data_IF_440049719387
#
_entry.id   IF_440049719387
#
_cell.length_a   1.000
_cell.length_b   1.000
_cell.length_c   1.000
_cell.angle_alpha   90.00
_cell.angle_beta   90.00
_cell.angle_gamma   90.00
#
_symmetry.space_group_name_H-M   'P 1'
#
loop_
_entity.id
_entity.type
_entity.pdbx_description
1 polymer ?
#
# COMPACT_ATOMS: atom_id res chain seq x y z
N UNK A 1 23.44 -17.61 1.84
CA UNK A 1 24.12 -17.76 2.53
C UNK A 1 23.10 -18.51 3.50
N UNK A 2 22.92 -19.99 3.97
CA UNK A 2 22.10 -20.32 5.48
C UNK A 2 22.56 -19.70 6.59
N UNK A 3 22.26 -19.09 7.11
CA UNK A 3 22.38 -18.44 8.81
C UNK A 3 22.58 -19.24 9.30
N UNK A 4 23.60 -19.53 10.23
CA UNK A 4 23.74 -20.43 11.24
C UNK A 4 24.11 -19.88 12.75
N UNK A 5 23.81 -21.12 13.75
CA UNK A 5 23.35 -20.01 15.18
C UNK A 5 24.72 -20.31 15.36
N UNK A 6 24.93 -18.82 16.11
CA UNK A 6 26.29 -18.07 16.91
C UNK A 6 26.76 -18.93 17.76
N UNK A 7 28.18 -19.43 17.87
CA UNK A 7 28.39 -19.78 19.26
C UNK A 7 29.04 -18.77 20.26
N UNK A 8 29.35 -17.74 19.56
CA UNK A 8 29.91 -16.82 20.09
C UNK A 8 29.36 -15.46 20.19
N UNK A 9 29.74 -14.07 20.86
CA UNK A 9 28.88 -13.08 20.59
C UNK A 9 29.12 -12.45 19.76
N UNK A 10 30.52 -12.39 19.21
CA UNK A 10 30.88 -12.03 17.87
C UNK A 10 30.56 -12.38 17.07
N UNK A 11 30.26 -13.95 16.13
CA UNK A 11 29.55 -14.76 15.90
C UNK A 11 28.16 -14.12 15.56
N UNK A 12 27.38 -13.98 17.00
CA UNK A 12 25.85 -13.60 17.05
C UNK A 12 25.82 -11.63 16.46
N UNK A 13 26.80 -10.75 16.48
CA UNK A 13 26.74 -9.73 15.98
C UNK A 13 26.81 -9.81 14.69
N UNK A 14 27.16 -10.55 13.84
CA UNK A 14 27.85 -10.68 12.52
C UNK A 14 26.82 -11.56 11.76
N UNK A 15 26.14 -12.32 12.69
CA UNK A 15 24.68 -12.69 11.82
C UNK A 15 23.61 -12.25 12.00
N UNK A 16 23.21 -11.53 12.99
CA UNK A 16 21.92 -10.64 13.25
C UNK A 16 22.27 -9.12 12.44
N UNK A 17 21.19 -8.82 11.41
CA UNK A 17 20.98 -7.70 11.08
C UNK A 17 20.11 -7.33 11.84
N UNK A 18 20.65 -6.05 13.16
CA UNK A 18 18.98 -5.77 13.52
C UNK A 18 17.89 -5.28 13.04
N UNK A 19 17.95 -4.42 11.66
CA UNK A 19 17.35 -3.77 11.34
C UNK A 19 16.58 -4.76 9.87
N UNK A 20 16.67 -6.12 9.66
CA UNK A 20 15.58 -6.85 9.42
C UNK A 20 15.11 -7.78 9.74
N UNK A 21 13.73 -7.61 10.12
CA UNK A 21 12.62 -8.93 10.61
C UNK A 21 13.39 -10.33 10.90
N UNK A 22 13.11 -11.35 11.12
CA UNK A 22 12.70 -12.67 10.93
C UNK A 22 11.82 -13.08 10.43
N UNK A 23 11.93 -14.21 9.70
CA UNK A 23 10.99 -14.69 7.81
C UNK A 23 10.73 -15.82 8.40
N UNK A 24 10.31 -16.80 7.70
CA UNK A 24 9.98 -18.48 7.65
C UNK A 24 11.40 -18.40 7.24
N UNK A 25 12.20 -18.15 6.15
CA UNK A 25 13.72 -18.72 5.96
C UNK A 25 14.52 -19.05 7.60
N UNK A 26 14.79 -18.34 8.11
CA UNK A 26 15.15 -18.14 9.67
C UNK A 26 14.10 -18.56 10.67
N UNK A 27 13.20 -18.86 10.87
CA UNK A 27 12.61 -19.61 11.73
C UNK A 27 13.12 -20.53 13.14
N UNK A 28 14.25 -20.75 12.62
CA UNK A 28 15.06 -21.68 13.60
C UNK A 28 15.72 -20.78 15.10
N UNK A 29 15.83 -18.86 14.64
CA UNK A 29 16.36 -18.19 15.43
C UNK A 29 14.86 -17.57 15.85
N UNK A 30 14.04 -17.94 15.45
CA UNK A 30 13.02 -17.41 16.13
C UNK A 30 12.44 -17.83 17.61
N UNK A 31 12.08 -16.71 18.34
CA UNK A 31 11.42 -16.92 19.96
C UNK A 31 9.79 -16.32 20.11
N UNK A 32 9.11 -17.08 19.77
CA UNK A 32 7.61 -16.90 20.51
C UNK A 32 7.30 -16.11 21.24
N UNK A 33 8.01 -14.96 21.42
CA UNK A 33 7.46 -13.85 22.73
C UNK A 33 6.27 -13.14 22.87
N UNK A 34 5.45 -13.11 21.65
CA UNK A 34 3.88 -12.63 21.01
C UNK A 34 3.09 -13.67 21.23
N UNK A 35 3.63 -15.00 21.75
CA UNK A 35 2.34 -16.02 21.34
C UNK A 35 0.97 -16.13 21.64
N UNK A 36 0.80 -15.34 23.05
CA UNK A 36 -1.10 -15.43 23.24
C UNK A 36 -1.49 -14.28 22.41
N UNK A 37 -0.54 -13.39 21.65
CA UNK A 37 -0.79 -12.13 21.15
C UNK A 37 -1.27 -12.73 19.60
N UNK A 38 -0.52 -13.36 19.03
CA UNK A 38 -0.80 -14.14 17.85
C UNK A 38 -1.64 -14.82 17.47
N UNK A 39 -1.89 -16.04 18.98
CA UNK A 39 -2.96 -16.41 19.14
C UNK A 39 -4.34 -15.86 18.99
N UNK A 40 -4.58 -14.98 19.36
CA UNK A 40 -5.32 -14.13 19.80
C UNK A 40 -5.53 -13.35 18.08
N UNK A 41 -5.06 -12.43 17.99
CA UNK A 41 -4.41 -11.60 16.24
C UNK A 41 -5.57 -12.85 15.24
N UNK A 42 -4.80 -14.33 15.06
CA UNK A 42 -5.34 -15.25 14.53
C UNK A 42 -6.80 -15.72 14.43
N UNK A 43 -7.17 -16.14 15.86
CA UNK A 43 -8.22 -15.78 15.54
C UNK A 43 -9.35 -14.81 15.72
N UNK A 44 -9.15 -13.39 15.51
CA UNK A 44 -9.68 -12.50 15.51
C UNK A 44 -9.97 -12.40 13.70
N UNK A 45 -8.69 -12.52 13.25
CA UNK A 45 -8.75 -13.03 11.48
C UNK A 45 -9.95 -14.35 10.87
N UNK A 46 -9.49 -15.40 11.84
CA UNK A 46 -10.62 -16.45 11.27
C UNK A 46 -11.91 -16.22 11.13
N UNK A 47 -12.32 -15.47 12.91
CA UNK A 47 -13.59 -15.77 13.01
C UNK A 47 -13.99 -13.93 12.53
N UNK A 48 -13.03 -13.52 11.63
CA UNK A 48 -13.97 -11.98 10.91
C UNK A 48 -14.42 -12.13 10.17
N UNK A 49 -16.03 -12.11 10.17
CA UNK A 49 -16.33 -11.92 9.26
C UNK A 49 -16.99 -10.54 8.15
N UNK A 50 -15.94 -9.86 8.59
CA UNK A 50 -15.96 -8.09 7.87
C UNK A 50 -15.26 -8.24 7.51
N UNK A 51 -14.81 -8.18 5.62
CA UNK A 51 -13.72 -7.95 4.76
C UNK A 51 -13.17 -7.09 4.73
N UNK A 52 -13.54 -6.31 4.91
CA UNK A 52 -12.59 -4.77 5.09
C UNK A 52 -12.18 -4.10 6.53
N UNK A 53 -12.58 -4.87 7.17
CA UNK A 53 -11.80 -5.14 8.82
C UNK A 53 -10.63 -4.67 9.30
N UNK A 54 -10.03 -3.57 9.48
CA UNK A 54 -8.30 -3.24 9.41
C UNK A 54 -7.84 -3.32 10.78
N UNK A 55 -6.93 -4.19 11.20
CA UNK A 55 -5.99 -4.17 12.82
C UNK A 55 -4.56 -3.79 12.60
N UNK A 56 -4.41 -2.87 13.74
CA UNK A 56 -3.57 -1.84 14.06
C UNK A 56 -2.98 -2.96 15.30
N UNK A 57 -1.43 -2.93 14.72
CA UNK A 57 -0.97 -3.47 15.79
C UNK A 57 0.26 -2.38 16.05
N UNK A 58 0.20 -2.30 17.45
CA UNK A 58 0.88 -1.42 17.92
C UNK A 58 2.31 -2.03 19.03
N UNK A 59 3.11 -1.05 18.83
CA UNK A 59 4.11 -1.09 20.23
C UNK A 59 5.46 -0.39 19.75
N UNK A 60 6.06 -0.44 21.27
CA UNK A 60 7.44 -0.07 20.72
C UNK A 60 8.86 -0.58 19.82
N UNK A 61 9.34 0.45 19.13
CA UNK A 61 9.70 0.19 17.94
C UNK A 61 11.06 -1.01 18.68
N UNK A 62 11.88 -1.78 17.57
CA UNK A 62 12.97 -3.08 18.17
C UNK A 62 12.23 -4.10 18.97
N UNK A 63 10.85 -4.44 19.41
CA UNK A 63 10.64 -5.17 19.92
C UNK A 63 10.15 -6.84 19.55
N UNK A 64 10.55 -6.57 18.17
CA UNK A 64 10.07 -7.94 17.11
C UNK A 64 8.64 -8.06 16.84
N UNK A 65 8.12 -6.93 16.66
CA UNK A 65 6.59 -6.64 16.23
C UNK A 65 6.47 -7.91 14.65
N UNK A 66 7.28 -6.74 13.70
CA UNK A 66 7.66 -6.81 12.17
C UNK A 66 8.13 -8.48 12.35
N UNK A 67 8.73 -9.04 13.37
CA UNK A 67 9.21 -10.67 12.76
C UNK A 67 7.62 -10.97 13.76
N UNK A 68 7.03 -11.10 14.35
CA UNK A 68 5.86 -11.65 15.14
C UNK A 68 4.95 -11.42 13.81
N UNK A 69 4.84 -10.75 13.17
CA UNK A 69 3.67 -10.44 11.87
C UNK A 69 4.45 -11.68 10.68
N UNK A 70 5.79 -11.57 10.47
CA UNK A 70 6.17 -12.58 9.52
C UNK A 70 5.73 -14.38 9.90
N UNK A 71 5.40 -14.65 11.58
CA UNK A 71 5.00 -15.82 11.45
C UNK A 71 3.45 -15.92 12.15
N UNK A 72 2.89 -14.60 11.70
CA UNK A 72 1.37 -14.68 11.85
C UNK A 72 0.67 -15.53 11.18
N UNK A 73 1.14 -16.02 9.68
CA UNK A 73 0.08 -17.26 8.90
C UNK A 73 0.27 -18.01 9.79
N UNK A 74 -0.35 -19.14 10.10
CA UNK A 74 -0.33 -20.52 10.11
C UNK A 74 -1.22 -21.44 9.04
N UNK A 75 -1.36 -22.56 9.61
CA UNK A 75 -2.48 -23.38 8.87
C UNK A 75 -3.68 -22.91 8.73
N UNK A 76 -4.39 -22.16 9.23
CA UNK A 76 -6.04 -21.91 9.67
C UNK A 76 -5.94 -20.87 8.67
N UNK A 77 -4.96 -19.58 8.67
CA UNK A 77 -5.05 -18.29 8.31
C UNK A 77 -4.65 -19.16 7.07
N UNK A 78 -3.32 -19.75 6.34
CA UNK A 78 -3.18 -19.73 4.84
C UNK A 78 -4.31 -20.78 4.01
N UNK A 79 -5.32 -21.25 5.37
CA UNK A 79 -6.70 -22.01 4.47
C UNK A 79 -7.46 -20.99 4.18
N UNK A 80 -7.79 -19.71 4.95
CA UNK A 80 -8.26 -18.88 4.51
C UNK A 80 -8.33 -17.50 3.90
N UNK A 81 -6.96 -17.51 3.73
CA UNK A 81 -6.69 -16.11 3.55
C UNK A 81 -5.11 -16.33 2.33
N UNK A 82 -4.94 -15.80 1.39
CA UNK A 82 -4.08 -15.13 0.57
C UNK A 82 -3.13 -14.12 1.44
N UNK A 83 -1.80 -14.02 1.48
CA UNK A 83 -1.18 -13.30 2.07
C UNK A 83 -0.20 -12.60 1.69
N UNK A 84 -0.54 -11.20 1.47
CA UNK A 84 0.31 -10.39 1.17
C UNK A 84 1.00 -9.41 2.21
N UNK A 85 2.75 -9.38 1.65
CA UNK A 85 3.31 -8.10 2.51
C UNK A 85 3.55 -6.98 1.81
N UNK A 86 3.05 -5.94 2.78
CA UNK A 86 3.90 -4.37 1.95
C UNK A 86 4.68 -3.90 3.05
N UNK A 87 6.09 -4.13 2.79
CA UNK A 87 7.39 -3.35 3.35
C UNK A 87 7.15 -2.18 3.50
N UNK A 88 6.60 -0.78 4.03
CA UNK A 88 6.89 0.29 3.46
C UNK A 88 8.37 0.86 3.50
N UNK A 89 9.10 0.20 3.89
CA UNK A 89 10.74 0.16 4.17
C UNK A 89 11.14 0.07 2.51
N UNK A 90 10.35 -1.01 2.01
CA UNK A 90 11.30 -1.64 0.01
C UNK A 90 10.28 -0.54 -0.35
N UNK A 91 8.84 -0.01 -0.37
CA UNK A 91 7.91 1.07 -1.44
C UNK A 91 7.68 2.19 -1.23
N UNK A 92 8.02 2.81 0.01
CA UNK A 92 7.51 4.14 0.19
C UNK A 92 9.29 5.14 0.36
N UNK A 93 8.45 6.21 0.22
CA UNK A 93 9.49 7.32 0.82
C UNK A 93 8.63 7.88 2.11
N UNK A 94 9.50 7.02 3.07
CA UNK A 94 8.39 7.36 4.21
C UNK A 94 8.73 8.79 5.02
N UNK A 95 9.58 10.00 4.51
CA UNK A 95 9.52 11.33 5.09
C UNK A 95 8.85 12.20 3.96
N UNK A 96 8.21 11.32 2.57
CA UNK A 96 6.98 12.08 1.87
C UNK A 96 6.58 10.77 1.31
N UNK A 97 5.29 10.41 2.61
CA UNK A 97 4.35 9.27 1.66
C UNK A 97 3.10 10.36 2.11
N UNK A 98 2.03 9.86 1.37
CA UNK A 98 0.65 10.46 0.97
C UNK A 98 -0.23 8.89 1.25
N UNK A 99 -1.38 9.12 1.71
CA UNK A 99 -2.83 8.13 1.44
C UNK A 99 -2.54 7.33 -0.11
N UNK A 100 -2.41 8.27 -0.81
CA UNK A 100 -2.50 7.94 -2.62
C UNK A 100 -1.60 7.25 -2.88
N UNK A 101 -0.19 7.01 -2.13
CA UNK A 101 0.88 6.16 -1.92
C UNK A 101 0.51 4.88 -1.88
N UNK A 102 -0.48 4.93 -0.51
CA UNK A 102 -0.42 3.57 0.36
C UNK A 102 -1.34 2.71 -0.79
N UNK A 103 -2.45 3.93 -1.23
CA UNK A 103 -3.49 3.07 -2.12
C UNK A 103 -2.89 2.41 -3.47
N UNK A 104 -2.45 3.02 -3.52
CA UNK A 104 -1.49 2.43 -5.29
C UNK A 104 -0.70 1.41 -5.31
N UNK A 105 0.13 1.24 -3.56
CA UNK A 105 0.97 0.22 -3.80
C UNK A 105 0.36 -0.98 -2.99
N UNK A 106 -0.98 -0.48 -2.52
CA UNK A 106 -1.62 -2.27 -2.54
C UNK A 106 -2.03 -2.52 -3.89
N UNK A 107 -2.58 -2.28 -4.93
CA UNK A 107 -2.80 -2.50 -5.89
C UNK A 107 -1.50 -2.79 -6.58
N UNK A 108 -0.25 -2.07 -6.75
CA UNK A 108 0.61 -3.01 -6.89
C UNK A 108 1.17 -4.37 -6.26
N UNK A 109 0.97 -4.05 -5.65
CA UNK A 109 1.63 -5.74 -4.26
C UNK A 109 0.76 -6.48 -4.58
N UNK A 110 -0.96 -6.71 -4.66
CA UNK A 110 -1.45 -7.73 -5.40
C UNK A 110 -1.20 -8.24 -6.65
N UNK A 111 -0.66 -7.21 -7.47
CA UNK A 111 -0.83 -7.52 -9.29
C UNK A 111 0.83 -7.92 -9.66
N UNK A 112 1.78 -7.45 -8.42
CA UNK A 112 3.52 -7.43 -8.36
C UNK A 112 3.14 -9.25 -9.06
N UNK A 113 4.54 -9.88 -9.79
CA UNK A 113 4.87 -10.90 -10.65
C UNK A 113 3.52 -11.59 -11.29
N UNK A 114 2.19 -10.86 -11.51
CA UNK A 114 1.18 -11.35 -12.31
C UNK A 114 1.33 -10.31 -13.92
N UNK A 115 1.91 -10.60 -14.79
CA UNK A 115 1.72 -9.58 -15.56
C UNK A 115 0.39 -9.24 -16.48
N UNK A 116 -0.52 -10.10 -16.60
CA UNK A 116 -1.75 -9.89 -17.12
C UNK A 116 -2.77 -8.96 -16.11
N UNK A 117 -2.26 -9.00 -14.52
CA UNK A 117 -3.35 -7.89 -14.23
C UNK A 117 -2.35 -6.66 -13.81
N UNK A 118 -0.67 -6.62 -13.79
CA UNK A 118 -0.44 -5.30 -13.94
C UNK A 118 -0.90 -4.92 -14.81
N UNK A 119 -0.94 -5.13 -16.21
CA UNK A 119 -1.22 -4.62 -17.07
C UNK A 119 -2.62 -4.01 -17.34
N UNK A 120 -3.71 -4.86 -16.71
CA UNK A 120 -5.13 -4.34 -16.92
C UNK A 120 -4.82 -3.16 -15.44
N UNK A 121 -4.19 -3.24 -14.53
CA UNK A 121 -4.30 -2.37 -13.40
C UNK A 121 -3.31 -1.17 -14.16
N UNK A 122 -2.42 -1.03 -14.75
CA UNK A 122 -1.75 -0.15 -15.37
C UNK A 122 -2.72 0.60 -16.32
N UNK A 123 -3.59 0.07 -17.09
CA UNK A 123 -4.64 0.70 -18.11
C UNK A 123 -5.73 1.42 -17.37
N UNK A 124 -6.24 0.64 -16.01
CA UNK A 124 -7.31 1.51 -15.65
C UNK A 124 -7.12 2.66 -14.95
N UNK A 125 -5.41 2.35 -14.25
CA UNK A 125 -4.83 3.83 -13.79
C UNK A 125 -5.09 4.76 -15.13
N UNK A 126 -4.31 4.57 -16.41
CA UNK A 126 -4.31 4.98 -17.39
C UNK A 126 -5.73 5.81 -17.78
N UNK A 127 -6.96 4.96 -17.82
CA UNK A 127 -7.78 5.46 -17.94
C UNK A 127 -8.85 6.09 -17.13
N UNK A 128 -8.15 6.19 -15.81
CA UNK A 128 -8.49 7.12 -14.58
C UNK A 128 -8.21 8.69 -14.56
N UNK A 129 -6.95 8.63 -15.32
CA UNK A 129 -6.29 9.78 -15.41
C UNK A 129 -6.94 10.55 -16.68
N UNK A 130 -6.86 9.99 -17.88
CA UNK A 130 -7.72 10.58 -18.80
C UNK A 130 -9.35 11.04 -18.65
N UNK A 131 -10.04 10.26 -17.97
CA UNK A 131 -11.09 10.71 -17.44
C UNK A 131 -10.96 12.00 -16.58
N UNK A 132 -9.97 12.33 -15.82
CA UNK A 132 -10.07 13.24 -14.90
C UNK A 132 -9.54 14.52 -15.80
N UNK A 133 -8.45 14.36 -16.46
CA UNK A 133 -8.08 15.20 -17.51
C UNK A 133 -9.31 15.88 -18.33
N UNK A 134 -9.74 15.01 -19.16
CA UNK A 134 -11.40 15.33 -19.55
C UNK A 134 -12.42 16.50 -19.14
N UNK A 135 -12.32 15.78 -17.78
CA UNK A 135 -13.41 16.45 -16.50
C UNK A 135 -12.95 17.83 -16.32
N UNK A 136 -11.55 18.00 -16.26
CA UNK A 136 -10.97 19.03 -15.85
C UNK A 136 -10.99 20.21 -16.41
N UNK A 137 -10.23 19.72 -18.23
CA UNK A 137 -10.58 20.81 -19.57
C UNK A 137 -11.83 21.28 -19.68
N UNK A 138 -12.85 20.65 -19.83
CA UNK A 138 -14.39 20.88 -19.58
C UNK A 138 -15.19 21.80 -18.87
N UNK A 139 -14.35 21.55 -17.37
CA UNK A 139 -15.06 22.52 -16.31
C UNK A 139 -14.04 24.16 -16.67
N UNK A 140 -12.71 24.08 -17.23
CA UNK A 140 -11.82 25.49 -17.42
C UNK A 140 -12.70 26.06 -18.35
N UNK A 141 -12.46 25.19 -19.70
CA UNK A 141 -13.54 26.11 -20.89
C UNK A 141 -14.56 26.48 -20.52
N UNK A 142 -15.97 25.50 -19.46
CA UNK A 142 -16.93 26.14 -18.89
C UNK A 142 -16.48 27.73 -18.39
N UNK A 143 -15.73 27.70 -17.38
CA UNK A 143 -15.35 28.79 -16.47
C UNK A 143 -14.88 30.16 -17.12
N UNK A 144 -13.81 29.41 -18.27
CA UNK A 144 -13.76 30.83 -19.18
C UNK A 144 -14.26 31.23 -20.32
N UNK A 145 -15.34 31.33 -20.56
CA UNK A 145 -16.61 31.53 -21.46
C UNK A 145 -17.59 32.22 -20.34
N UNK A 146 -17.30 32.88 -19.17
CA UNK A 146 -18.06 33.07 -17.86
C UNK A 146 -17.38 34.00 -17.20
N UNK A 147 -16.25 33.93 -16.79
CA UNK A 147 -15.49 35.06 -15.57
C UNK A 147 -14.33 35.83 -15.82
N UNK A 148 -14.31 36.98 -15.47
CA UNK A 148 -13.56 37.86 -15.45
C UNK A 148 -13.11 38.09 -14.15
N UNK A 149 -13.16 36.64 -13.11
CA UNK A 149 -12.74 36.72 -11.80
C UNK A 149 -12.12 35.21 -11.52
N UNK A 150 -10.86 35.15 -10.95
CA UNK A 150 -10.73 34.35 -10.43
C UNK A 150 -8.42 33.80 -10.79
N UNK A 151 -8.03 33.43 -10.05
CA UNK A 151 -6.58 33.28 -10.41
C UNK A 151 -6.65 31.84 -10.05
N UNK A 152 -7.58 30.70 -9.49
CA UNK A 152 -7.68 29.39 -9.86
C UNK A 152 -7.63 28.82 -11.02
N UNK A 153 -8.03 28.83 -11.95
CA UNK A 153 -8.19 28.29 -13.16
C UNK A 153 -6.98 28.60 -13.90
N UNK A 154 -6.05 29.93 -13.65
CA UNK A 154 -4.89 30.15 -14.62
C UNK A 154 -3.80 29.05 -13.89
N UNK A 155 -4.09 28.72 -12.65
CA UNK A 155 -3.12 27.88 -11.99
C UNK A 155 -3.42 26.16 -12.22
N UNK A 156 -4.68 25.87 -12.28
CA UNK A 156 -4.80 24.56 -12.75
C UNK A 156 -4.63 24.28 -14.42
N UNK A 157 -4.50 25.46 -15.17
CA UNK A 157 -4.75 25.45 -16.60
C UNK A 157 -2.68 24.93 -16.81
N UNK A 158 -2.09 25.68 -16.14
CA UNK A 158 -0.80 25.89 -16.07
C UNK A 158 -0.42 24.31 -15.54
N UNK A 159 -0.66 23.02 -15.04
CA UNK A 159 -0.70 22.04 -14.43
C UNK A 159 -0.78 21.07 -15.43
N UNK A 160 -2.17 21.21 -16.42
CA UNK A 160 -2.47 19.96 -17.36
C UNK A 160 -1.31 19.59 -17.75
N UNK A 161 -0.27 20.29 -18.56
CA UNK A 161 1.28 20.14 -19.66
C UNK A 161 1.59 19.00 -18.75
N UNK A 162 2.13 18.97 -17.40
CA UNK A 162 2.71 18.32 -16.62
C UNK A 162 1.98 16.94 -16.06
N UNK A 163 0.55 16.95 -16.22
CA UNK A 163 0.13 16.05 -15.75
C UNK A 163 -0.03 14.76 -16.99
N UNK A 164 0.12 15.34 -17.77
CA UNK A 164 0.30 15.02 -19.47
C UNK A 164 1.54 13.90 -19.84
N UNK A 165 2.09 14.62 -19.21
CA UNK A 165 3.48 13.60 -19.27
C UNK A 165 3.59 12.27 -18.59
N UNK A 166 2.72 12.29 -17.76
CA UNK A 166 2.51 11.12 -16.69
C UNK A 166 2.06 9.72 -17.43
N UNK A 167 2.58 8.68 -18.00
CA UNK A 167 2.38 7.61 -18.26
C UNK A 167 2.27 6.35 -17.40
N UNK A 168 1.48 5.14 -16.95
CA UNK A 168 1.56 3.90 -16.61
C UNK A 168 1.69 3.24 -17.46
N UNK A 169 3.01 2.48 -17.35
CA UNK A 169 3.85 1.86 -17.76
C UNK A 169 4.53 0.84 -17.54
N UNK A 170 5.21 -0.37 -17.52
CA UNK A 170 5.86 -1.32 -16.72
C UNK A 170 6.76 -0.61 -15.88
N UNK A 171 7.21 0.48 -16.08
CA UNK A 171 8.45 1.36 -15.64
C UNK A 171 7.53 2.23 -14.30
N UNK A 172 6.51 2.37 -14.58
CA UNK A 172 5.74 3.26 -13.76
C UNK A 172 5.94 3.31 -11.83
N UNK A 173 5.97 2.18 -11.48
CA UNK A 173 6.09 1.73 -9.69
C UNK A 173 7.36 2.61 -9.48
N UNK A 174 8.29 2.04 -10.53
CA UNK A 174 9.41 2.19 -10.29
C UNK A 174 10.48 3.67 -10.53
N UNK A 175 9.55 4.06 -10.96
CA UNK A 175 9.97 5.86 -11.16
C UNK A 175 8.49 6.78 -10.31
N UNK A 176 7.69 6.31 -9.57
CA UNK A 176 7.01 6.44 -8.77
C UNK A 176 7.99 6.56 -7.44
N UNK A 177 8.36 5.15 -7.35
CA UNK A 177 9.20 5.33 -5.77
C UNK A 177 10.72 5.78 -5.64
N UNK A 178 10.86 6.75 -6.73
CA UNK A 178 12.10 7.19 -7.07
C UNK A 178 12.13 8.37 -7.34
N UNK A 179 11.00 9.25 -7.97
CA UNK A 179 10.95 10.32 -8.63
C UNK A 179 10.30 10.80 -7.69
N UNK A 180 10.17 12.49 -6.75
CA UNK A 180 9.81 12.94 -6.22
C UNK A 180 8.62 14.18 -6.73
N UNK A 181 8.84 14.43 -7.92
CA UNK A 181 8.08 15.38 -9.33
C UNK A 181 7.07 14.20 -9.52
N UNK A 182 7.13 12.63 -10.02
CA UNK A 182 6.28 12.22 -10.36
C UNK A 182 5.18 11.63 -9.01
N UNK A 183 5.36 11.72 -8.14
CA UNK A 183 4.47 11.40 -6.79
C UNK A 183 3.36 12.01 -6.42
N UNK A 184 4.50 13.54 -6.64
CA UNK A 184 3.70 15.06 -6.79
C UNK A 184 2.66 15.17 -7.47
N UNK A 185 2.98 15.08 -8.68
CA UNK A 185 2.13 14.84 -9.76
C UNK A 185 0.59 14.06 -9.96
N UNK A 186 0.72 12.79 -9.87
CA UNK A 186 -0.24 11.61 -9.28
C UNK A 186 -0.66 11.96 -8.37
N UNK A 187 -0.23 12.33 -6.82
CA UNK A 187 -1.25 12.97 -5.70
C UNK A 187 -2.16 13.79 -6.33
N UNK A 188 -1.54 14.90 -6.97
CA UNK A 188 -2.48 16.45 -7.79
C UNK A 188 -3.54 15.33 -8.11
N UNK A 189 -3.05 14.29 -9.89
CA UNK A 189 -4.05 13.79 -10.10
C UNK A 189 -5.41 12.83 -9.32
N UNK A 190 -4.89 12.63 -8.44
CA UNK A 190 -5.75 11.25 -7.48
C UNK A 190 -6.57 11.87 -6.46
N UNK A 191 -5.50 13.01 -5.66
CA UNK A 191 -6.34 13.52 -4.85
C UNK A 191 -7.70 13.84 -4.92
N UNK A 192 -7.91 14.35 -6.61
CA UNK A 192 -9.38 15.01 -6.41
C UNK A 192 -10.73 14.04 -6.64
N UNK A 193 -10.47 12.75 -6.61
CA UNK A 193 -11.25 11.84 -6.72
C UNK A 193 -10.76 10.53 -6.37
N UNK A 194 -10.05 10.58 -4.74
CA UNK A 194 -9.46 9.54 -4.30
C UNK A 194 -10.37 8.05 -3.81
N UNK A 195 -11.84 8.16 -4.26
CA UNK A 195 -12.91 7.11 -4.29
C UNK A 195 -12.49 6.13 -5.58
N UNK A 196 -12.58 7.36 -7.06
CA UNK A 196 -12.32 6.35 -7.76
C UNK A 196 -11.29 5.22 -7.80
N UNK A 197 -10.27 5.99 -7.01
CA UNK A 197 -9.23 5.18 -7.28
C UNK A 197 -9.05 4.12 -6.58
N UNK A 198 -9.96 3.92 -5.46
CA UNK A 198 -9.80 2.89 -4.26
C UNK A 198 -11.13 1.91 -5.24
N UNK A 199 -12.05 2.14 -5.67
CA UNK A 199 -12.70 1.18 -6.50
C UNK A 199 -11.83 1.02 -7.58
N UNK A 200 -11.34 1.49 -7.87
CA UNK A 200 -9.77 0.63 -9.31
C UNK A 200 -9.09 -0.21 -8.69
N UNK A 201 -8.60 0.13 -7.52
CA UNK A 201 -8.07 -0.93 -6.83
C UNK A 201 -8.65 -2.18 -6.40
N UNK A 202 -10.26 -1.82 -5.64
CA UNK A 202 -11.28 -3.06 -5.86
C UNK A 202 -11.61 -4.11 -6.46
N UNK A 203 -11.32 -3.31 -7.48
CA UNK A 203 -11.76 -3.93 -9.15
C UNK A 203 -10.48 -4.97 -9.40
N UNK A 204 -9.45 -4.57 -9.35
CA UNK A 204 -8.13 -5.28 -9.44
C UNK A 204 -8.37 -6.64 -8.08
N UNK A 205 -8.60 -6.44 -6.88
CA UNK A 205 -8.54 -7.73 -6.26
C UNK A 205 -9.76 -8.46 -6.48
N UNK A 206 -10.55 -8.19 -7.06
CA UNK A 206 -11.94 -8.84 -7.52
C UNK A 206 -11.03 -9.50 -8.66
N UNK A 207 -11.04 -9.11 -9.23
CA UNK A 207 -9.93 -9.77 -10.80
C UNK A 207 -8.97 -10.80 -10.37
N UNK A 208 -8.21 -10.46 -9.49
CA UNK A 208 -7.39 -11.07 -8.66
C UNK A 208 -7.62 -12.68 -8.14
N UNK A 209 -8.95 -12.48 -7.06
CA UNK A 209 -9.53 -13.71 -6.84
C UNK A 209 -10.19 -14.36 -7.73
N UNK A 210 -10.64 -13.68 -8.41
CA UNK A 210 -11.28 -14.79 -9.96
C UNK A 210 -10.29 -15.70 -10.50
N UNK A 211 -9.15 -14.86 -11.23
CA UNK A 211 -8.07 -15.53 -11.57
C UNK A 211 -7.44 -16.72 -10.72
N UNK A 212 -7.32 -16.45 -9.18
CA UNK A 212 -6.58 -17.41 -8.70
C UNK A 212 -7.65 -18.72 -8.51
N UNK A 213 -8.75 -18.35 -9.26
CA UNK A 213 -10.02 -19.56 -8.39
C UNK A 213 -9.92 -19.78 -7.15
N UNK A 214 -9.93 -19.19 -6.17
CA UNK A 214 -9.19 -19.02 -4.80
C UNK A 214 -10.32 -18.90 -4.04
N UNK A 215 -11.31 -20.12 -2.93
CA UNK A 215 -12.27 -18.59 -1.94
C UNK A 215 -11.62 -18.03 -1.40
N UNK A 216 -10.00 -18.09 -0.99
CA UNK A 216 -9.47 -17.35 -0.43
C UNK A 216 -9.59 -15.89 -0.34
N UNK A 217 -9.76 -15.17 1.17
CA UNK A 217 -9.80 -14.01 1.09
C UNK A 217 -8.18 -13.35 1.07
N UNK A 218 -8.33 -12.15 0.55
CA UNK A 218 -6.89 -11.44 0.84
C UNK A 218 -6.50 -10.87 2.31
N UNK A 219 -5.21 -11.20 2.13
CA UNK A 219 -4.87 -10.45 4.02
C UNK A 219 -3.85 -9.18 3.50
N UNK A 220 -3.83 -8.24 3.95
CA UNK A 220 -2.46 -7.79 3.10
C UNK A 220 -2.16 -6.95 4.74
N UNK A 221 -0.76 -7.59 4.74
CA UNK A 221 0.17 -6.66 6.19
C UNK A 221 1.16 -6.06 5.25
N UNK A 222 0.15 -4.05 6.49
CA UNK A 222 1.39 -3.44 6.13
C UNK A 222 1.98 -2.78 7.13
N UNK A 223 3.51 -3.15 6.68
CA UNK A 223 4.54 -3.00 7.86
C UNK A 223 4.95 -1.46 7.85
N UNK A 224 5.97 -1.17 8.51
CA UNK A 224 6.99 -0.31 8.64
C UNK A 224 6.07 1.06 8.33
N UNK A 225 5.12 1.25 8.80
CA UNK A 225 4.77 2.92 8.75
C UNK A 225 4.85 3.69 9.73
N UNK A 226 5.08 3.03 11.11
CA UNK A 226 5.79 3.36 12.34
C UNK A 226 6.88 4.04 12.15
N UNK A 227 7.71 4.45 11.02
CA UNK A 227 8.86 4.64 10.35
C UNK A 227 8.71 6.16 10.18
N UNK A 228 7.29 6.61 10.07
CA UNK A 228 7.14 8.09 9.60
C UNK A 228 7.72 8.83 10.65
N UNK A 229 8.28 9.57 10.07
CA UNK A 229 9.16 10.60 11.10
C UNK A 229 8.01 12.14 11.21
N UNK A 230 7.19 12.34 10.65
CA UNK A 230 6.53 13.96 10.50
C UNK A 230 5.49 13.46 10.82
N UNK A 231 5.31 14.11 12.59
CA UNK A 231 3.98 13.83 12.70
C UNK A 231 2.09 14.16 11.98
N UNK A 232 2.27 15.40 11.27
CA UNK A 232 1.71 16.01 10.59
C UNK A 232 1.32 14.68 9.71
N UNK A 233 2.19 14.13 9.18
CA UNK A 233 1.69 12.77 8.02
C UNK A 233 1.25 11.38 8.75
N UNK A 234 1.68 11.67 9.80
CA UNK A 234 1.32 10.24 10.65
C UNK A 234 -0.32 10.82 10.86
N UNK A 235 -0.64 12.35 11.39
CA UNK A 235 -1.89 12.60 11.41
C UNK A 235 -2.55 12.70 10.45
N UNK A 236 -2.45 13.05 9.31
CA UNK A 236 -2.70 12.79 7.59
C UNK A 236 -3.66 11.29 7.33
N UNK A 237 -2.97 10.52 7.28
CA UNK A 237 -2.99 8.92 7.33
C UNK A 237 -3.38 8.05 8.08
N UNK A 238 -3.05 8.01 9.42
CA UNK A 238 -4.05 7.50 10.38
C UNK A 238 -5.32 7.78 11.10
N UNK A 239 -5.59 9.61 11.35
CA UNK A 239 -6.50 10.21 11.46
C UNK A 239 -7.56 10.22 10.58
N UNK A 240 -6.94 11.13 9.90
CA UNK A 240 -7.71 11.97 8.25
C UNK A 240 -8.24 10.72 7.65
N UNK A 241 -7.26 10.13 7.36
CA UNK A 241 -7.59 9.02 5.59
C UNK A 241 -7.82 7.49 6.57
N UNK A 242 -8.61 7.77 7.91
CA UNK A 242 -8.43 6.16 8.47
C UNK A 242 -9.44 5.14 7.53
N UNK A 243 -10.79 6.01 7.51
CA UNK A 243 -11.84 5.42 6.50
C UNK A 243 -11.02 5.09 5.09
N UNK A 244 -10.12 5.17 4.53
CA UNK A 244 -9.61 4.86 3.31
C UNK A 244 -9.29 3.44 4.02
N UNK A 245 -8.16 3.15 4.44
CA UNK A 245 -8.13 1.49 5.14
C UNK A 245 -9.12 0.86 5.00
N UNK A 246 -10.19 0.76 5.58
CA UNK A 246 -11.77 0.71 6.17
C UNK A 246 -12.20 0.17 4.16
N UNK A 247 -12.08 0.90 3.02
CA UNK A 247 -12.62 1.41 1.93
C UNK A 247 -11.80 -0.22 0.99
N UNK A 248 -10.73 -0.24 1.01
CA UNK A 248 -10.06 -0.63 0.62
C UNK A 248 -9.70 -2.43 0.79
N UNK A 249 -10.15 -3.08 0.21
CA UNK A 249 -10.35 -4.64 0.43
C UNK A 249 -12.25 -4.80 0.69
N UNK A 250 -12.48 -3.96 0.64
CA UNK A 250 -13.80 -3.95 0.75
C UNK A 250 -14.89 -4.37 -0.42
N UNK A 251 -15.69 -5.97 -0.22
CA UNK A 251 -16.48 -6.66 -1.37
C UNK A 251 -17.20 -5.38 -0.93
N UNK A 252 -17.77 -5.11 -2.30
CA UNK A 252 -19.37 -4.74 -2.26
C UNK A 252 -20.27 -5.40 -2.80
#
# INVERSE_FOLDING_TARGET
MKLKKARTIEEAYQVFDTQNPLDQDNKEFYVDIYHQDLLNLRKDLVLNLIPDKSFFVTGQSGNGKSTALNFLPDTAICKKYDVKYLYGRDVFKLDDIDIIDIILMVGYTIVKGNPELEKKFLKELEDLKKKKLGKLEKQIEKTSLNADQGGGDLSFRAKLPFWNLISFDSGFFVKFKIEKSNRKTIREIFTLDKLELIEKVNDIIAAYKEQKNSEKNLLIIIDDLEKIRKQDQTIELFIDNIDVFQKIIGDR
#
